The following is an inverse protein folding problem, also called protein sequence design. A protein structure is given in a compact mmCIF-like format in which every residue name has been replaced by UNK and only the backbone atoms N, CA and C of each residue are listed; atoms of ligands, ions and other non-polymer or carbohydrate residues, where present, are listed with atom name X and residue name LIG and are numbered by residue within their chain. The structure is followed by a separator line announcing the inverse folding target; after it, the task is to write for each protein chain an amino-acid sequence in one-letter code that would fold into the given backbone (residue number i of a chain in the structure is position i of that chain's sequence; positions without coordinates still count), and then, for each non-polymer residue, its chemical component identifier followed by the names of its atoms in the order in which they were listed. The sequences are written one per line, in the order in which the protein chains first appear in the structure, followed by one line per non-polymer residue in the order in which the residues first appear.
data_IF_001177301809
#
_entry.id   IF_001177301809
#
_cell.length_a   1.000
_cell.length_b   1.000
_cell.length_c   1.000
_cell.angle_alpha   90.00
_cell.angle_beta   90.00
_cell.angle_gamma   90.00
#
_symmetry.space_group_name_H-M   'P 1'
#
loop_
_entity.id
_entity.type
_entity.pdbx_description
1 polymer ?
#
# COMPACT_ATOMS: atom_id res chain seq x y z
N UNK A 1 -4.53 14.14 -9.88
CA UNK A 1 -5.25 13.53 -9.09
C UNK A 1 -5.25 12.12 -9.33
N UNK A 2 -5.04 11.52 -8.18
CA UNK A 2 -5.44 9.98 -7.64
C UNK A 2 -6.25 9.34 -8.09
N UNK A 3 -5.76 8.14 -8.93
CA UNK A 3 -7.06 7.04 -9.81
C UNK A 3 -8.33 6.84 -8.07
N UNK A 4 -7.56 6.72 -7.43
CA UNK A 4 -8.22 6.48 -6.01
C UNK A 4 -9.84 7.09 -5.85
N UNK A 5 -9.55 8.55 -6.15
CA UNK A 5 -10.58 9.63 -5.93
C UNK A 5 -10.70 9.65 -6.81
N UNK A 6 -10.50 9.75 -8.20
CA UNK A 6 -11.51 9.73 -9.39
C UNK A 6 -12.66 8.24 -9.47
N UNK A 7 -12.01 7.41 -8.98
CA UNK A 7 -13.23 6.30 -8.91
C UNK A 7 -14.14 5.94 -7.47
N UNK A 8 -13.46 7.45 -6.47
CA UNK A 8 -14.41 7.31 -5.33
C UNK A 8 -13.95 5.53 -4.59
N UNK A 9 -13.18 5.07 -4.33
CA UNK A 9 -12.95 3.67 -3.98
C UNK A 9 -13.14 3.66 -2.29
N UNK A 10 -12.46 4.59 -1.95
CA UNK A 10 -12.78 5.04 -0.43
C UNK A 10 -14.02 5.01 0.20
N UNK A 11 -15.20 5.22 -0.69
CA UNK A 11 -16.48 5.11 -0.38
C UNK A 11 -17.40 3.83 -0.85
N UNK A 12 -16.54 3.08 -1.64
CA UNK A 12 -16.77 1.56 -2.27
C UNK A 12 -16.75 0.41 -0.98
N UNK A 13 -15.22 0.42 -0.93
CA UNK A 13 -14.71 -0.57 0.19
C UNK A 13 -14.54 -0.48 1.24
N UNK A 14 -14.92 0.67 1.97
CA UNK A 14 -14.96 0.92 3.41
C UNK A 14 -13.32 1.08 3.83
N UNK A 15 -12.72 0.00 3.50
CA UNK A 15 -10.72 0.57 3.91
C UNK A 15 -10.05 0.29 2.74
N UNK A 16 -9.41 0.75 2.06
CA UNK A 16 -8.81 1.07 0.57
C UNK A 16 -7.01 0.68 1.47
N UNK A 17 -6.40 -0.48 0.72
CA UNK A 17 -5.42 -0.99 1.02
C UNK A 17 -3.84 -0.65 0.41
N UNK A 18 -2.99 -0.10 0.54
CA UNK A 18 -2.39 -0.12 -0.36
C UNK A 18 -0.45 -0.40 0.26
N UNK A 19 -0.02 -1.66 -0.70
CA UNK A 19 1.06 -2.51 -0.44
C UNK A 19 1.74 -1.75 -1.21
N UNK A 20 2.91 -1.81 -0.77
CA UNK A 20 4.41 -1.69 -1.86
C UNK A 20 4.50 -2.46 -2.85
N UNK A 21 5.00 -2.71 -4.32
CA UNK A 21 5.34 -3.79 -5.29
C UNK A 21 6.19 -4.42 -4.47
N UNK A 22 7.02 -5.61 -4.54
CA UNK A 22 8.18 -5.59 -3.89
C UNK A 22 8.93 -5.96 -5.05
N UNK A 23 10.37 -5.32 -4.44
CA UNK A 23 11.18 -4.91 -5.64
C UNK A 23 11.38 -3.83 -6.31
N UNK A 24 10.26 -3.36 -6.54
CA UNK A 24 9.56 -2.35 -7.63
C UNK A 24 9.25 -1.15 -6.62
N UNK A 25 9.00 -0.65 -5.26
CA UNK A 25 8.94 0.49 -4.58
C UNK A 25 9.05 0.22 -3.23
N UNK A 26 9.85 0.94 -2.94
CA UNK A 26 10.05 1.00 -1.33
C UNK A 26 8.75 1.55 -0.09
N UNK A 27 8.55 0.71 0.43
CA UNK A 27 7.67 1.14 1.32
C UNK A 27 7.61 2.19 2.11
N UNK A 28 8.23 2.80 1.87
CA UNK A 28 9.06 3.98 2.71
C UNK A 28 8.25 5.45 1.95
N UNK A 29 8.85 4.98 0.32
CA UNK A 29 8.23 6.15 -0.74
C UNK A 29 7.26 6.28 -0.33
N UNK A 30 6.35 4.82 -0.77
CA UNK A 30 4.73 4.84 -0.63
C UNK A 30 4.21 5.43 0.26
N UNK A 31 4.87 5.47 1.49
CA UNK A 31 4.66 5.62 2.69
C UNK A 31 4.27 7.35 2.50
N UNK A 32 5.91 8.15 2.44
CA UNK A 32 5.91 9.48 2.51
C UNK A 32 4.92 9.95 1.40
N UNK A 33 4.79 9.61 0.06
CA UNK A 33 3.55 9.67 -0.84
C UNK A 33 2.10 9.43 -0.51
N UNK A 34 1.67 8.59 0.48
CA UNK A 34 0.73 8.69 1.46
C UNK A 34 0.57 10.01 2.49
N UNK A 35 1.41 9.78 3.10
CA UNK A 35 1.18 11.14 4.21
C UNK A 35 1.18 12.50 3.41
N UNK A 36 1.90 12.65 2.23
CA UNK A 36 2.00 14.26 1.49
C UNK A 36 0.95 14.33 0.90
N UNK A 37 0.43 13.54 0.44
CA UNK A 37 -1.22 13.71 -0.51
C UNK A 37 -2.61 13.53 0.29
N UNK A 38 -2.05 13.34 1.75
CA UNK A 38 -3.47 12.79 2.91
C UNK A 38 -3.85 11.88 2.47
N UNK A 39 -4.08 11.00 1.75
CA UNK A 39 -4.73 9.75 1.31
C UNK A 39 -5.64 8.77 2.29
N UNK A 40 -6.97 8.56 1.97
CA UNK A 40 -7.88 8.03 2.65
C UNK A 40 -7.02 6.28 2.17
N UNK A 41 -6.01 6.00 3.33
CA UNK A 41 -6.10 4.68 2.17
C UNK A 41 -4.92 4.14 3.70
N UNK A 42 -4.48 2.79 4.21
CA UNK A 42 -3.55 2.27 5.29
C UNK A 42 -3.06 1.65 4.22
N UNK A 43 -1.78 2.10 4.95
CA UNK A 43 -0.45 1.14 4.28
C UNK A 43 -0.34 -0.41 5.07
N UNK A 44 -0.06 -0.98 4.01
CA UNK A 44 -0.04 -2.61 4.45
C UNK A 44 1.24 -2.91 4.16
N UNK A 45 2.19 -3.90 4.49
CA UNK A 45 3.15 -4.24 4.67
C UNK A 45 2.81 -5.80 4.61
N UNK A 46 3.33 -6.14 3.35
CA UNK A 46 4.03 -7.89 3.39
C UNK A 46 4.81 -7.82 4.31
N UNK A 47 4.32 -8.66 5.23
CA UNK A 47 4.96 -8.86 7.12
C UNK A 47 6.15 -9.79 6.07
N UNK A 48 5.59 -11.09 5.53
CA UNK A 48 6.12 -12.91 5.78
C UNK A 48 7.26 -11.86 4.45
N UNK A 49 7.21 -11.22 3.65
CA UNK A 49 8.39 -10.45 2.44
C UNK A 49 9.99 -10.68 3.39
N UNK A 50 9.28 -9.63 4.68
CA UNK A 50 10.15 -9.26 5.69
C UNK A 50 11.02 -9.89 6.60
N UNK A 51 9.84 -10.70 7.08
CA UNK A 51 9.98 -11.83 7.86
C UNK A 51 11.29 -13.25 7.68
N UNK A 52 10.70 -13.46 6.16
CA UNK A 52 11.01 -15.18 5.75
C UNK A 52 11.27 -14.79 4.36
N UNK A 53 12.02 -13.65 3.74
CA UNK A 53 12.29 -13.53 2.02
C UNK A 53 11.05 -14.04 1.44
N UNK A 54 11.56 -14.16 0.27
CA UNK A 54 10.60 -14.99 -0.67
C UNK A 54 10.68 -16.44 -0.93
N UNK A 55 10.38 -17.13 0.70
CA UNK A 55 10.29 -18.21 0.93
C UNK A 55 8.99 -18.96 0.88
N UNK A 56 8.80 -19.14 -0.03
CA UNK A 56 7.17 -19.93 0.06
C UNK A 56 6.54 -20.99 1.46
N UNK A 57 5.68 -20.40 2.04
CA UNK A 57 5.22 -21.07 3.33
C UNK A 57 5.42 -22.73 3.09
N UNK A 58 6.19 -23.47 4.35
CA UNK A 58 6.41 -24.73 3.84
C UNK A 58 4.97 -25.63 4.77
#
# INVERSE_FOLDING_TARGET
MSKLIQYGLERRAGEVLFSPSHHDLNARDLADWIVADNLPVRLQLQLHKYLWNDEPGR
#
